data_IF_668287300237
#
_entry.id   IF_668287300237
#
_cell.length_a   1.000
_cell.length_b   1.000
_cell.length_c   1.000
_cell.angle_alpha   90.00
_cell.angle_beta   90.00
_cell.angle_gamma   90.00
#
_symmetry.space_group_name_H-M   'P 1'
#
loop_
_entity.id
_entity.type
_entity.pdbx_description
1 polymer ?
#
# COMPACT_ATOMS: atom_id res chain seq x y z
N UNK A 1 16.81 6.88 -6.31
CA UNK A 1 16.52 7.55 -4.92
C UNK A 1 16.65 7.12 -3.70
N UNK A 2 17.38 7.11 -2.80
CA UNK A 2 17.87 6.66 -1.55
C UNK A 2 18.10 7.89 -0.67
N UNK A 3 17.05 7.78 0.28
CA UNK A 3 16.45 8.86 1.07
C UNK A 3 17.82 8.85 2.36
N UNK A 4 18.25 7.84 2.55
CA UNK A 4 19.48 8.21 3.98
C UNK A 4 20.53 8.62 2.84
N UNK A 5 21.01 8.64 1.24
CA UNK A 5 21.82 9.17 0.70
C UNK A 5 21.70 10.75 0.30
N UNK A 6 20.82 11.06 -0.26
CA UNK A 6 19.66 12.25 -0.26
C UNK A 6 20.20 12.92 0.71
N UNK A 7 19.59 12.83 1.93
CA UNK A 7 18.90 13.72 3.16
C UNK A 7 20.05 13.17 4.13
N UNK A 8 21.43 12.87 4.23
CA UNK A 8 22.62 12.76 4.50
C UNK A 8 22.46 13.35 6.43
N UNK A 9 22.26 14.36 6.10
CA UNK A 9 22.32 15.27 7.04
C UNK A 9 20.77 15.06 7.72
N UNK A 10 19.94 14.99 7.84
CA UNK A 10 19.20 14.63 8.27
C UNK A 10 19.06 12.95 9.10
N UNK A 11 19.61 12.23 8.83
CA UNK A 11 20.36 11.04 9.66
C UNK A 11 21.22 11.27 10.03
N UNK A 12 22.11 11.28 9.82
CA UNK A 12 23.48 11.46 10.59
C UNK A 12 23.15 12.81 12.08
N UNK A 13 22.37 13.86 11.79
CA UNK A 13 22.19 14.28 12.68
C UNK A 13 20.55 14.20 13.99
N UNK A 14 19.46 13.72 13.31
CA UNK A 14 18.47 13.44 13.74
C UNK A 14 17.91 11.74 13.86
N UNK A 15 18.81 10.96 13.06
CA UNK A 15 18.80 9.42 13.28
C UNK A 15 17.62 9.33 12.09
N UNK A 16 16.85 10.11 11.83
CA UNK A 16 15.65 10.15 10.30
C UNK A 16 15.01 11.36 10.63
N UNK A 17 13.76 11.34 10.13
CA UNK A 17 12.85 12.25 9.45
C UNK A 17 11.78 12.62 11.02
N UNK A 18 11.83 13.82 11.10
CA UNK A 18 10.88 14.27 12.86
C UNK A 18 9.57 14.08 11.85
N UNK A 19 9.18 14.28 10.74
CA UNK A 19 7.71 14.30 10.36
C UNK A 19 7.65 13.22 8.41
N UNK A 20 7.02 12.21 8.55
CA UNK A 20 6.48 11.88 7.26
C UNK A 20 5.13 11.69 7.47
N UNK A 21 4.35 12.28 6.19
CA UNK A 21 2.77 12.05 5.81
C UNK A 21 2.85 11.82 4.28
N UNK A 22 1.52 10.99 4.48
CA UNK A 22 1.48 11.17 2.79
C UNK A 22 0.28 10.19 2.43
N UNK A 23 -0.19 9.55 1.20
CA UNK A 23 -0.93 8.75 0.56
C UNK A 23 -0.21 8.36 -0.07
N UNK A 24 0.02 6.86 0.36
CA UNK A 24 1.12 5.85 -0.60
C UNK A 24 0.64 5.50 -1.75
N UNK A 25 1.13 4.98 -2.83
CA UNK A 25 0.00 4.16 -3.82
C UNK A 25 -0.88 2.88 -3.32
N UNK A 26 -1.97 2.95 -3.60
CA UNK A 26 -2.56 1.61 -3.05
C UNK A 26 -2.52 0.86 -4.09
N UNK A 27 -1.55 0.41 -4.40
CA UNK A 27 -1.24 -0.22 -6.06
C UNK A 27 -0.71 -1.90 -5.49
N UNK A 28 -1.98 -2.85 -6.02
CA UNK A 28 -1.41 -4.02 -5.94
C UNK A 28 -0.55 -4.86 -6.71
N UNK A 29 0.45 -5.15 -6.58
CA UNK A 29 1.25 -6.06 -7.93
C UNK A 29 1.01 -6.91 -8.47
N UNK A 30 0.16 -6.75 -9.45
CA UNK A 30 -0.51 -7.98 -10.20
C UNK A 30 -0.18 -7.70 -11.86
N UNK A 31 0.49 -8.97 -12.74
CA UNK A 31 0.71 -8.94 -13.70
C UNK A 31 -0.87 -8.80 -14.80
N UNK A 32 -1.02 -7.81 -15.55
CA UNK A 32 -2.27 -7.65 -16.12
C UNK A 32 -2.18 -7.99 -17.92
N UNK A 33 -2.08 -9.29 -17.90
CA UNK A 33 -2.05 -10.57 -19.23
C UNK A 33 -2.68 -9.38 -20.28
N UNK A 34 -4.00 -9.38 -19.66
CA UNK A 34 -5.51 -8.29 -20.77
C UNK A 34 -4.49 -7.25 -20.87
N UNK A 35 -4.36 -6.32 -20.21
CA UNK A 35 -4.02 -4.91 -20.31
C UNK A 35 -2.99 -4.76 -21.30
N UNK A 36 -1.83 -5.55 -21.35
CA UNK A 36 -1.02 -5.38 -22.38
C UNK A 36 -1.01 -5.96 -23.71
N UNK A 37 -1.90 -7.21 -23.80
CA UNK A 37 -2.43 -7.47 -25.04
C UNK A 37 -3.31 -6.50 -25.45
N UNK A 38 -4.19 -5.83 -24.75
CA UNK A 38 -4.94 -5.35 -25.33
C UNK A 38 -4.81 -3.54 -25.89
N UNK A 39 -3.70 -3.38 -25.20
CA UNK A 39 -2.91 -1.84 -25.92
C UNK A 39 -3.10 -2.36 -27.70
N UNK A 40 -2.33 -3.77 -28.12
CA UNK A 40 -2.78 -3.74 -29.62
C UNK A 40 -3.61 -4.46 -30.15
N UNK A 41 -4.48 -5.21 -29.21
CA UNK A 41 -6.18 -5.85 -29.77
C UNK A 41 -6.75 -5.89 -29.03
N UNK A 42 -7.41 -4.63 -28.75
CA UNK A 42 -8.35 -3.96 -27.75
C UNK A 42 -9.45 -4.85 -27.52
N UNK A 43 -9.75 -6.08 -28.65
CA UNK A 43 -11.15 -6.72 -28.80
C UNK A 43 -10.84 -7.64 -27.60
N UNK A 44 -9.55 -8.11 -27.32
CA UNK A 44 -9.54 -9.21 -25.85
C UNK A 44 -9.98 -8.48 -24.20
N UNK A 45 -10.12 -7.77 -24.63
CA UNK A 45 -10.60 -6.93 -23.55
C UNK A 45 -12.25 -6.42 -23.85
N UNK A 46 -12.59 -6.23 -24.66
CA UNK A 46 -14.22 -5.95 -24.78
C UNK A 46 -14.91 -6.92 -24.65
N UNK A 47 -14.69 -8.40 -25.17
CA UNK A 47 -15.34 -9.75 -25.19
C UNK A 47 -15.20 -9.68 -23.99
N UNK A 48 -14.86 -9.53 -22.63
CA UNK A 48 -14.84 -10.23 -21.68
C UNK A 48 -14.26 -11.77 -21.85
N UNK A 49 -13.06 -11.79 -22.27
CA UNK A 49 -12.69 -13.10 -22.72
C UNK A 49 -12.16 -14.05 -21.18
N UNK A 50 -12.77 -15.33 -21.46
CA UNK A 50 -12.15 -16.13 -19.88
C UNK A 50 -10.57 -16.39 -19.74
N UNK A 51 -10.23 -16.58 -18.58
CA UNK A 51 -8.74 -16.61 -18.68
C UNK A 51 -7.93 -17.62 -19.45
N UNK A 52 -8.88 -18.84 -19.42
CA UNK A 52 -8.28 -20.06 -20.36
C UNK A 52 -8.54 -19.86 -21.88
N UNK A 53 -9.09 -18.55 -22.11
CA UNK A 53 -9.41 -18.09 -23.90
C UNK A 53 -8.48 -16.85 -24.16
N UNK A 54 -8.28 -15.93 -22.82
CA UNK A 54 -6.99 -15.18 -23.44
C UNK A 54 -5.91 -15.84 -23.70
N UNK A 55 -5.41 -17.36 -22.57
CA UNK A 55 -4.20 -17.69 -23.34
C UNK A 55 -3.88 -18.34 -24.37
N UNK A 56 -4.73 -19.24 -24.90
CA UNK A 56 -5.20 -19.54 -26.32
C UNK A 56 -4.66 -18.06 -27.13
N UNK A 57 -5.99 -17.46 -26.79
CA UNK A 57 -5.92 -16.31 -27.74
C UNK A 57 -4.12 -15.48 -27.80
N UNK A 58 -3.61 -15.89 -26.38
CA UNK A 58 -2.15 -15.04 -26.30
C UNK A 58 -1.44 -15.97 -27.27
N UNK A 59 -1.04 -17.05 -27.53
CA UNK A 59 -0.24 -17.83 -27.73
C UNK A 59 -0.86 -17.67 -29.67
N UNK A 60 -1.61 -17.94 -29.57
CA UNK A 60 -1.99 -17.27 -31.34
C UNK A 60 -1.54 -16.14 -31.80
N UNK A 61 -1.51 -14.93 -30.98
CA UNK A 61 -1.17 -13.34 -31.25
C UNK A 61 0.69 -13.75 -31.40
N UNK A 62 1.08 -14.36 -30.14
CA UNK A 62 2.44 -14.14 -30.34
C UNK A 62 3.01 -14.92 -31.47
N UNK A 63 2.24 -15.88 -32.49
CA UNK A 63 2.50 -16.52 -33.63
C UNK A 63 2.82 -15.79 -34.91
N UNK A 64 2.08 -14.78 -34.41
CA UNK A 64 1.64 -13.90 -35.63
C UNK A 64 2.38 -12.59 -35.30
N UNK A 65 3.04 -12.03 -33.84
CA UNK A 65 3.47 -11.04 -33.73
C UNK A 65 4.27 -10.93 -32.29
N UNK A 66 5.69 -11.18 -33.32
CA UNK A 66 7.15 -11.44 -32.56
C UNK A 66 6.97 -10.13 -31.41
N UNK A 67 6.65 -8.74 -31.89
CA UNK A 67 6.91 -8.03 -31.35
C UNK A 67 6.07 -7.78 -29.53
N UNK A 68 4.83 -7.55 -30.21
CA UNK A 68 3.83 -8.28 -29.01
C UNK A 68 4.14 -9.22 -27.85
N UNK A 69 5.15 -10.53 -27.89
CA UNK A 69 5.54 -11.03 -27.49
C UNK A 69 6.87 -10.94 -26.74
N UNK A 70 7.90 -9.66 -27.51
CA UNK A 70 8.92 -9.24 -26.45
C UNK A 70 8.06 -8.28 -25.46
N UNK A 71 7.52 -7.63 -26.08
CA UNK A 71 6.85 -6.58 -24.80
C UNK A 71 6.47 -7.62 -23.66
N UNK A 72 5.08 -8.35 -23.92
CA UNK A 72 5.14 -9.03 -22.69
C UNK A 72 5.50 -9.61 -21.84
N UNK A 73 6.65 -10.55 -22.91
CA UNK A 73 7.94 -10.93 -21.88
C UNK A 73 8.67 -9.56 -20.93
N UNK A 74 8.63 -9.21 -21.49
CA UNK A 74 8.98 -8.00 -20.71
C UNK A 74 8.70 -7.48 -19.36
N UNK A 75 7.37 -7.07 -19.80
CA UNK A 75 6.77 -6.56 -18.79
C UNK A 75 6.24 -8.07 -17.61
N UNK A 76 6.31 -8.92 -18.27
CA UNK A 76 6.25 -10.46 -17.38
C UNK A 76 7.39 -10.32 -16.33
N UNK A 77 8.87 -10.37 -16.98
CA UNK A 77 9.96 -10.17 -15.98
C UNK A 77 9.61 -9.41 -15.28
N UNK A 78 9.99 -7.79 -15.52
CA UNK A 78 9.74 -6.52 -14.59
C UNK A 78 8.45 -6.84 -13.33
N UNK A 79 7.63 -7.53 -13.48
CA UNK A 79 6.69 -7.99 -12.36
C UNK A 79 6.83 -8.79 -11.81
N UNK A 80 7.68 -10.07 -12.30
CA UNK A 80 8.24 -11.17 -11.75
C UNK A 80 9.29 -10.67 -10.82
N UNK A 81 10.04 -9.95 -11.30
CA UNK A 81 11.34 -9.49 -10.40
C UNK A 81 11.20 -8.23 -9.27
N UNK A 82 10.15 -7.20 -10.00
CA UNK A 82 9.48 -6.49 -8.73
C UNK A 82 9.13 -7.20 -7.50
N UNK A 83 8.25 -8.23 -7.90
CA UNK A 83 7.29 -9.32 -6.58
C UNK A 83 8.26 -9.98 -6.01
N UNK A 84 9.45 -10.62 -6.27
CA UNK A 84 10.37 -10.87 -6.33
C UNK A 84 11.19 -10.15 -4.75
N UNK A 85 11.45 -9.30 -5.52
CA UNK A 85 12.18 -8.10 -4.68
C UNK A 85 11.20 -7.32 -3.47
N UNK A 86 10.31 -7.10 -3.83
CA UNK A 86 9.50 -6.89 -3.14
C UNK A 86 8.67 -7.75 -1.56
N UNK A 87 9.02 -8.83 -2.02
CA UNK A 87 8.62 -10.01 -0.97
C UNK A 87 9.99 -10.92 -0.23
N UNK A 88 11.07 -10.21 -0.85
CA UNK A 88 12.49 -10.70 0.09
C UNK A 88 12.37 -10.17 1.04
N UNK A 89 12.96 -11.46 1.90
CA UNK A 89 13.23 -11.16 3.76
C UNK A 89 13.75 -10.11 4.20
N UNK A 90 14.82 -9.86 3.08
CA UNK A 90 16.27 -8.83 2.95
C UNK A 90 15.72 -7.68 3.27
N UNK A 91 14.85 -7.37 2.35
CA UNK A 91 14.61 -6.01 2.11
C UNK A 91 12.97 -5.57 3.07
N UNK A 92 11.95 -7.09 3.04
CA UNK A 92 10.89 -6.16 3.69
C UNK A 92 10.53 -7.51 4.20
N UNK A 93 11.70 -7.75 5.69
CA UNK A 93 11.11 -8.82 6.72
C UNK A 93 9.19 -8.98 7.32
N UNK A 94 8.67 -7.82 7.35
CA UNK A 94 7.36 -7.78 7.55
C UNK A 94 6.57 -8.46 6.26
N UNK A 95 6.77 -8.22 5.51
CA UNK A 95 5.76 -8.40 4.51
C UNK A 95 5.95 -9.96 3.69
N UNK A 96 6.73 -10.45 4.28
CA UNK A 96 7.00 -11.79 3.51
C UNK A 96 5.72 -12.98 3.97
N UNK A 97 5.73 -13.34 2.35
CA UNK A 97 4.09 -14.14 2.17
C UNK A 97 2.95 -13.34 2.45
N UNK A 98 2.96 -11.96 2.24
CA UNK A 98 1.93 -10.83 2.06
C UNK A 98 1.60 -11.10 0.27
N UNK A 99 0.29 -10.30 0.38
CA UNK A 99 0.42 -10.35 -1.68
C UNK A 99 1.22 -8.48 -0.83
N UNK A 100 1.81 -8.76 -2.45
CA UNK A 100 2.54 -7.29 -2.62
C UNK A 100 1.00 -5.90 -2.67
N UNK A 101 1.96 -5.29 -1.75
CA UNK A 101 1.12 -4.21 -2.54
C UNK A 101 1.97 -2.74 -1.96
N UNK A 102 1.99 -1.94 -2.48
CA UNK A 102 2.97 -1.02 -1.97
C UNK A 102 2.78 0.35 -0.84
N UNK A 103 1.47 0.92 -0.66
CA UNK A 103 1.11 1.15 0.52
C UNK A 103 1.95 0.22 1.46
N UNK A 104 1.82 -1.15 1.61
CA UNK A 104 2.90 -1.65 2.71
C UNK A 104 4.37 -1.30 3.04
N UNK A 105 5.27 -1.54 1.99
CA UNK A 105 6.35 -1.09 1.18
C UNK A 105 6.80 0.01 1.98
N UNK A 106 5.99 1.31 1.66
CA UNK A 106 6.12 2.60 1.87
C UNK A 106 5.97 2.12 3.53
N UNK A 107 4.72 1.98 4.09
CA UNK A 107 4.22 2.20 5.28
C UNK A 107 5.89 1.85 6.38
N UNK A 108 6.39 0.77 6.38
CA UNK A 108 7.13 -0.40 6.82
C UNK A 108 8.85 0.56 6.24
N UNK A 109 9.31 0.97 5.06
CA UNK A 109 10.19 2.00 4.82
C UNK A 109 10.01 3.02 6.11
N UNK A 110 8.88 3.61 5.95
CA UNK A 110 8.41 4.89 6.44
C UNK A 110 8.68 4.84 8.19
N UNK A 111 8.58 3.35 8.72
CA UNK A 111 8.65 3.40 10.15
C UNK A 111 10.30 2.98 10.30
N UNK A 112 10.86 2.72 9.43
CA UNK A 112 12.53 2.71 8.76
C UNK A 112 13.20 3.99 9.20
N UNK A 113 12.38 5.03 8.57
CA UNK A 113 13.09 6.13 8.23
C UNK A 113 12.82 7.26 8.99
N UNK A 114 11.71 7.14 10.23
CA UNK A 114 10.94 7.99 11.42
C UNK A 114 12.90 7.62 12.60
N UNK A 115 13.14 9.05 12.70
CA UNK A 115 13.75 9.62 13.85
C UNK A 115 13.82 9.20 15.25
N UNK A 116 14.25 9.54 16.06
CA UNK A 116 13.96 9.11 17.25
C UNK A 116 12.91 9.39 17.89
N UNK A 117 12.43 11.07 17.99
CA UNK A 117 10.92 10.98 18.28
C UNK A 117 9.63 11.60 17.27
N UNK A 118 10.52 10.99 16.05
CA UNK A 118 9.56 11.27 14.61
C UNK A 118 8.03 10.58 14.65
N UNK A 119 7.62 11.42 14.20
CA UNK A 119 6.07 10.73 13.55
C UNK A 119 5.69 10.69 12.54
N UNK A 120 4.78 9.49 11.91
CA UNK A 120 4.37 9.46 10.59
C UNK A 120 2.69 9.11 10.65
N UNK A 121 2.13 10.06 9.87
CA UNK A 121 0.48 9.82 9.22
C UNK A 121 0.54 9.47 7.95
N UNK A 122 -0.09 8.32 7.39
CA UNK A 122 -0.31 7.85 6.58
C UNK A 122 -1.77 7.53 6.27
N UNK A 123 -2.46 8.22 5.00
CA UNK A 123 -3.43 6.87 4.55
C UNK A 123 -3.75 5.62 3.78
N UNK A 124 -4.24 4.91 4.42
CA UNK A 124 -3.82 3.42 3.81
C UNK A 124 -5.30 3.01 3.39
N UNK A 125 -5.07 1.59 2.47
CA UNK A 125 -6.36 0.45 2.86
C UNK A 125 -6.70 -0.03 4.50
N UNK A 126 -7.66 -0.08 4.89
CA UNK A 126 -7.84 -1.50 6.00
C UNK A 126 -7.99 -2.36 5.98
N UNK A 127 -6.99 -3.09 4.72
CA UNK A 127 -6.49 -4.48 4.31
C UNK A 127 -5.54 -4.98 5.27
N UNK A 128 -4.33 -3.61 5.58
CA UNK A 128 -3.86 -4.05 6.61
C UNK A 128 -4.05 -4.74 8.08
N UNK A 129 -5.52 -4.57 8.52
CA UNK A 129 -6.13 -5.21 9.39
C UNK A 129 -6.80 -5.88 9.36
N UNK A 130 -6.82 -6.56 8.09
CA UNK A 130 -8.25 -8.30 7.55
C UNK A 130 -7.04 -9.32 7.08
N UNK A 131 -6.00 -8.39 6.90
CA UNK A 131 -4.50 -9.75 5.97
C UNK A 131 -4.74 -10.93 6.83
N UNK A 132 -4.91 -11.67 7.15
CA UNK A 132 -4.92 -12.88 7.43
C UNK A 132 -3.49 -13.63 7.47
N UNK A 133 -2.52 -13.24 6.50
CA UNK A 133 -0.89 -13.50 6.48
C UNK A 133 -0.36 -11.71 7.23
N UNK A 134 -1.18 -10.72 7.29
CA UNK A 134 -0.20 -9.68 7.71
C UNK A 134 0.46 -9.84 9.29
N UNK A 135 -0.11 -11.06 10.24
CA UNK A 135 0.27 -10.60 11.25
C UNK A 135 1.53 -10.86 12.03
N UNK A 136 2.68 -10.56 11.48
CA UNK A 136 4.38 -9.94 11.24
C UNK A 136 4.10 -8.43 11.32
N UNK A 137 3.52 -7.40 10.22
CA UNK A 137 3.18 -6.41 9.97
C UNK A 137 2.73 -5.99 11.39
N UNK A 138 1.16 -6.23 11.54
CA UNK A 138 0.33 -5.77 12.39
C UNK A 138 0.82 -5.93 13.88
N UNK A 139 1.79 -6.91 13.94
CA UNK A 139 2.34 -6.93 15.69
C UNK A 139 3.45 -5.87 16.03
N UNK A 140 4.23 -5.39 14.53
CA UNK A 140 4.96 -4.16 14.48
C UNK A 140 4.61 -2.90 14.73
N UNK A 141 3.59 -2.70 13.63
CA UNK A 141 2.18 -1.47 13.70
C UNK A 141 1.89 -1.11 15.28
N UNK A 142 1.17 -2.10 16.03
CA UNK A 142 0.87 -1.88 17.26
C UNK A 142 1.54 -1.29 17.93
N UNK A 143 2.87 -1.40 17.88
CA UNK A 143 3.47 -0.90 19.20
C UNK A 143 3.76 0.70 18.92
N UNK A 144 3.67 1.18 17.53
CA UNK A 144 3.97 2.37 16.80
C UNK A 144 2.52 2.86 16.79
N UNK A 145 1.68 2.38 16.58
CA UNK A 145 0.55 3.45 16.60
C UNK A 145 -0.39 4.60 17.77
N UNK A 146 -0.44 5.28 17.66
CA UNK A 146 -1.23 6.45 18.44
C UNK A 146 -2.81 6.25 18.07
N UNK A 147 -3.22 6.81 17.22
CA UNK A 147 -4.06 6.58 16.59
C UNK A 147 -4.54 6.01 15.46
N UNK A 148 -6.06 5.66 15.21
CA UNK A 148 -6.13 4.89 14.04
C UNK A 148 -7.77 5.76 13.85
N UNK A 149 -7.87 6.08 12.20
CA UNK A 149 -9.19 6.68 12.23
C UNK A 149 -9.67 6.10 10.91
N UNK A 150 -10.74 4.86 11.24
CA UNK A 150 -11.24 3.99 10.01
C UNK A 150 -12.44 5.17 9.30
N UNK A 151 -12.61 5.12 7.95
CA UNK A 151 -13.09 5.58 7.20
C UNK A 151 -13.49 5.07 6.52
N UNK A 152 -15.14 5.01 5.86
CA UNK A 152 -15.86 4.14 4.67
C UNK A 152 -16.38 5.52 3.30
N UNK A 153 -15.36 4.99 2.04
CA UNK A 153 -15.33 6.14 0.68
C UNK A 153 -16.89 6.18 0.68
N UNK A 154 -17.92 5.96 1.57
CA UNK A 154 -19.25 6.45 1.19
C UNK A 154 -19.99 7.52 0.47
N UNK A 155 -18.50 8.70 1.18
CA UNK A 155 -18.83 10.31 0.34
C UNK A 155 -17.96 10.63 -0.88
N UNK A 156 -17.41 9.42 -0.89
CA UNK A 156 -16.45 9.56 -2.56
C UNK A 156 -15.64 10.45 -2.39
N UNK A 157 -14.94 10.84 -1.44
CA UNK A 157 -13.93 11.54 -0.94
C UNK A 157 -12.73 11.51 -1.25
N UNK A 158 -12.52 9.97 -1.72
CA UNK A 158 -11.26 9.33 -3.02
C UNK A 158 -12.05 8.87 -3.91
N UNK A 159 -12.63 9.71 -5.25
CA UNK A 159 -13.27 9.24 -6.27
C UNK A 159 -12.76 8.38 -7.19
N UNK A 160 -11.86 7.94 -7.33
CA UNK A 160 -11.47 7.04 -8.09
C UNK A 160 -11.77 5.36 -6.93
N UNK A 161 -11.63 5.02 -6.25
CA UNK A 161 -11.70 4.35 -4.77
C UNK A 161 -13.45 3.95 -5.07
N UNK A 162 -13.58 2.63 -4.97
CA UNK A 162 -15.35 2.22 -4.79
C UNK A 162 -15.59 2.72 -3.53
N UNK A 163 -17.09 3.29 -3.68
CA UNK A 163 -17.22 3.45 -2.68
C UNK A 163 -17.54 2.64 -1.24
N UNK A 164 -17.57 1.17 -1.19
CA UNK A 164 -17.75 0.34 -0.43
C UNK A 164 -16.01 0.53 0.08
N UNK A 165 -15.31 0.99 -0.13
CA UNK A 165 -13.61 0.70 0.14
C UNK A 165 -13.81 1.19 1.54
N UNK A 166 -12.91 0.92 2.76
CA UNK A 166 -12.22 1.11 3.95
C UNK A 166 -11.22 1.59 3.63
N UNK A 167 -10.60 2.98 4.56
CA UNK A 167 -9.49 3.38 4.08
C UNK A 167 -8.94 3.65 5.93
N UNK A 168 -8.21 4.23 6.74
CA UNK A 168 -7.36 4.71 7.59
C UNK A 168 -6.74 5.38 7.81
N UNK A 169 -6.80 6.59 8.09
CA UNK A 169 -5.71 7.21 8.94
C UNK A 169 -5.13 6.98 9.84
N UNK A 170 -3.76 6.70 9.82
CA UNK A 170 -2.70 6.27 10.65
C UNK A 170 -1.75 7.17 11.17
N UNK A 171 -1.81 7.49 12.50
CA UNK A 171 -0.60 8.07 13.36
C UNK A 171 0.35 7.20 14.04
N UNK A 172 1.61 6.82 13.68
CA UNK A 172 2.42 6.43 14.10
C UNK A 172 3.59 7.41 14.87
N UNK A 173 4.40 6.83 15.76
CA UNK A 173 5.83 7.27 16.40
C UNK A 173 6.52 6.22 16.80
N UNK A 174 7.80 7.11 16.40
CA UNK A 174 9.13 5.57 16.73
C UNK A 174 9.22 5.26 18.16
N UNK A 175 8.65 5.98 18.95
CA UNK A 175 8.61 5.23 20.27
C UNK A 175 7.92 4.27 20.21
N UNK A 176 8.06 2.94 21.27
CA UNK A 176 7.07 1.64 20.85
C UNK A 176 6.34 1.75 22.14
N UNK A 177 5.14 1.45 22.14
CA UNK A 177 4.30 1.37 24.11
C UNK A 177 4.57 -0.14 23.86
N UNK A 178 4.75 -0.73 24.58
CA UNK A 178 4.46 -2.33 25.44
C UNK A 178 3.68 -2.21 26.76
N UNK A 179 2.42 -2.66 27.00
CA UNK A 179 1.21 -2.99 25.87
C UNK A 179 1.13 -2.00 24.69
N UNK A 180 0.31 -2.47 23.76
CA UNK A 180 0.30 -1.64 22.69
C UNK A 180 -1.18 -0.47 23.08
N UNK A 181 -0.92 0.67 23.16
CA UNK A 181 -2.18 1.42 23.73
C UNK A 181 -2.14 2.83 22.53
N UNK A 182 -3.39 2.49 22.24
CA UNK A 182 -3.81 3.48 20.98
C UNK A 182 -5.41 4.06 21.10
N UNK A 183 -5.94 5.09 20.13
CA UNK A 183 -7.27 5.93 20.10
C UNK A 183 -7.48 4.94 18.91
N UNK A 184 -8.46 4.59 18.55
CA UNK A 184 -9.08 4.45 17.24
C UNK A 184 -10.85 4.91 17.49
N UNK A 185 -11.44 5.77 16.06
CA UNK A 185 -12.70 6.01 15.96
C UNK A 185 -12.55 4.86 14.55
N UNK A 186 -13.47 4.35 14.34
CA UNK A 186 -14.55 3.26 13.23
C UNK A 186 -15.68 4.40 12.70
N UNK A 187 -15.71 3.79 11.54
CA UNK A 187 -17.07 3.90 10.67
C UNK A 187 -17.29 5.44 10.73
N UNK A 188 -16.62 6.12 10.09
CA UNK A 188 -16.06 7.20 9.79
C UNK A 188 -16.73 7.39 8.48
N UNK A 189 -17.32 8.75 8.31
CA UNK A 189 -17.79 8.86 6.70
C UNK A 189 -16.76 10.79 6.55
N UNK A 190 -16.72 11.42 7.33
CA UNK A 190 -16.08 12.67 7.12
C UNK A 190 -14.83 13.01 7.93
N UNK A 191 -13.98 13.71 8.20
CA UNK A 191 -13.02 14.36 8.44
C UNK A 191 -13.07 15.07 10.08
N UNK A 192 -14.37 15.95 9.48
CA UNK A 192 -14.67 16.83 10.76
C UNK A 192 -15.19 15.94 11.95
N UNK A 193 -16.12 14.72 11.46
CA UNK A 193 -16.02 13.94 13.16
C UNK A 193 -15.07 13.80 14.15
N UNK A 194 -13.33 13.56 13.37
CA UNK A 194 -12.61 12.98 14.03
C UNK A 194 -12.42 14.59 15.04
N UNK A 195 -12.12 16.17 14.71
CA UNK A 195 -11.72 16.83 14.58
C UNK A 195 -12.84 17.53 16.22
N UNK A 196 -13.99 17.00 15.86
CA UNK A 196 -15.42 17.40 16.62
C UNK A 196 -14.73 16.63 17.95
N UNK A 197 -14.49 14.70 17.75
CA UNK A 197 -14.13 14.45 18.78
C UNK A 197 -13.04 14.96 20.00
N UNK A 198 -12.27 15.68 19.34
CA UNK A 198 -10.69 15.91 19.92
C UNK A 198 -11.36 17.36 20.58
N UNK A 199 -12.14 18.16 20.13
CA UNK A 199 -12.93 19.31 20.82
C UNK A 199 -13.51 18.98 21.84
N UNK A 200 -14.14 17.71 21.68
CA UNK A 200 -15.22 17.39 22.96
C UNK A 200 -14.33 17.68 24.16
N UNK A 201 -15.00 18.26 25.51
CA UNK A 201 -14.35 18.16 26.44
C UNK A 201 -14.72 16.73 27.58
N UNK A 202 -15.90 16.14 26.74
CA UNK A 202 -16.61 14.81 27.52
C UNK A 202 -17.47 15.20 28.44
N UNK A 203 -18.18 16.04 28.59
CA UNK A 203 -19.28 16.59 29.37
C UNK A 203 -20.63 16.47 28.49
N UNK A 204 -21.40 15.54 28.00
CA UNK A 204 -22.74 15.79 27.73
C UNK A 204 -23.80 15.72 28.00
#
# INVERSE_FOLDING_TARGET
FHPMLEFIEVFWLRDGFDIICGNPPWIKLEFDEVGIISEKYPEVAIRRTSAPDVRRKRDELFSIDSQLEKIYRAEEIDNTCAGVFLNAYQNYPLLVGQQTNLYKCVLTNGMELMGRDGYMGLLTPETIYDDPNGQPLRRELYKHLMYHFQYQNELRLFAEVHHHTKYGGQLLRSGISSPPRFASLSNLFHPNTVDACFAHDGHG
#
